data_IF_483455433291
#
_entry.id   IF_483455433291
#
_cell.length_a   1.000
_cell.length_b   1.000
_cell.length_c   1.000
_cell.angle_alpha   90.00
_cell.angle_beta   90.00
_cell.angle_gamma   90.00
#
_symmetry.space_group_name_H-M   'P 1'
#
loop_
_entity.id
_entity.type
_entity.pdbx_description
1 polymer ?
#
# COMPACT_ATOMS: atom_id res chain seq x y z
N UNK A 1 7.29 -20.16 7.06
CA UNK A 1 6.00 -19.99 5.57
C UNK A 1 6.07 -20.94 4.39
N UNK A 2 5.94 -20.92 3.86
CA UNK A 2 6.41 -22.40 2.46
C UNK A 2 6.92 -22.09 1.57
N UNK A 3 7.66 -21.23 1.65
CA UNK A 3 9.07 -20.76 1.04
C UNK A 3 10.34 -20.00 1.08
N UNK A 4 9.90 -20.19 2.61
CA UNK A 4 11.17 -18.80 3.24
C UNK A 4 11.32 -17.86 2.36
N UNK A 5 10.48 -16.84 1.92
CA UNK A 5 10.54 -15.47 1.77
C UNK A 5 10.66 -14.42 3.07
N UNK A 6 11.62 -13.85 2.57
CA UNK A 6 11.96 -12.69 3.69
C UNK A 6 11.07 -11.27 3.41
N UNK A 7 10.16 -11.25 2.51
CA UNK A 7 9.34 -9.84 2.60
C UNK A 7 7.86 -10.33 1.84
N UNK A 8 6.81 -9.74 2.21
CA UNK A 8 5.51 -9.52 1.11
C UNK A 8 6.11 -8.14 0.58
N UNK A 9 5.60 -8.19 -0.60
CA UNK A 9 5.07 -6.83 -1.55
C UNK A 9 3.68 -7.06 -1.50
N UNK A 10 3.27 -6.13 -1.02
CA UNK A 10 1.83 -5.73 -0.75
C UNK A 10 1.30 -4.16 -1.83
N UNK A 11 0.31 -4.86 -3.02
CA UNK A 11 0.14 -3.74 -3.57
C UNK A 11 -1.84 -3.65 -3.31
N UNK A 12 -2.56 -2.47 -3.07
CA UNK A 12 -4.22 -2.77 -3.37
C UNK A 12 -4.60 -2.30 -4.47
N UNK A 13 -5.17 -3.71 -5.30
CA UNK A 13 -5.96 -3.31 -6.49
C UNK A 13 -6.92 -3.20 -6.84
N UNK A 14 -7.79 -2.80 -5.27
CA UNK A 14 -9.26 -3.05 -5.26
C UNK A 14 -9.06 -1.09 -6.08
N UNK A 15 -9.98 -1.27 -7.33
CA UNK A 15 -10.49 -0.10 -8.03
C UNK A 15 -9.31 0.30 -8.93
N UNK A 16 -7.97 -0.18 -8.91
CA UNK A 16 -6.99 0.22 -9.73
C UNK A 16 -7.39 0.33 -11.36
N UNK A 17 -6.57 1.18 -11.97
CA UNK A 17 -6.91 1.48 -13.53
C UNK A 17 -5.73 0.59 -14.48
N UNK A 18 -4.79 0.40 -13.66
CA UNK A 18 -3.47 -0.75 -14.21
C UNK A 18 -3.89 -1.43 -15.53
N UNK A 19 -4.74 -1.86 -15.22
CA UNK A 19 -5.36 -2.72 -16.53
C UNK A 19 -6.45 -2.20 -17.92
N UNK A 20 -6.78 -1.35 -17.42
CA UNK A 20 -8.06 -0.62 -18.06
C UNK A 20 -7.45 0.67 -18.96
N UNK A 21 -7.17 0.09 -20.38
CA UNK A 21 -6.41 0.61 -21.34
C UNK A 21 -7.84 1.67 -21.79
N UNK A 22 -9.02 1.75 -21.44
CA UNK A 22 -9.82 2.94 -21.65
C UNK A 22 -10.06 3.83 -20.85
N UNK A 23 -9.13 4.23 -19.59
CA UNK A 23 -9.05 5.12 -18.18
C UNK A 23 -7.66 5.22 -18.30
N UNK A 24 -7.32 6.70 -18.24
CA UNK A 24 -6.24 7.20 -18.50
C UNK A 24 -5.24 6.80 -16.95
N UNK A 25 -4.52 6.70 -16.74
CA UNK A 25 -3.76 6.90 -15.63
C UNK A 25 -3.49 8.06 -14.73
N UNK A 26 -3.91 9.05 -15.01
CA UNK A 26 -4.27 10.04 -14.29
C UNK A 26 -5.78 10.58 -14.00
N UNK A 27 -6.97 9.33 -14.08
CA UNK A 27 -7.81 9.12 -13.63
C UNK A 27 -8.29 8.12 -12.63
N UNK A 28 -6.70 8.18 -11.86
CA UNK A 28 -6.58 6.91 -11.14
C UNK A 28 -7.84 7.24 -10.25
N UNK A 29 -8.10 6.18 -8.97
CA UNK A 29 -9.18 6.30 -7.97
C UNK A 29 -8.41 6.66 -6.56
N UNK A 30 -8.47 8.45 -5.83
CA UNK A 30 -7.71 9.21 -5.17
C UNK A 30 -9.04 8.58 -3.93
N UNK A 31 -8.00 8.11 -2.94
CA UNK A 31 -8.40 7.95 -1.15
C UNK A 31 -9.05 9.50 -0.97
N UNK A 32 -9.76 10.14 0.20
CA UNK A 32 -9.99 11.05 1.06
C UNK A 32 -8.84 11.30 1.96
N UNK A 33 -8.73 12.28 2.27
CA UNK A 33 -7.23 12.04 3.64
C UNK A 33 -7.46 11.29 4.87
N UNK A 34 -8.68 10.99 5.64
CA UNK A 34 -9.23 10.32 6.06
C UNK A 34 -9.17 8.78 5.67
N UNK A 35 -9.56 8.78 4.92
CA UNK A 35 -9.67 7.24 4.32
C UNK A 35 -8.39 6.72 4.14
N UNK A 36 -7.31 7.41 3.22
CA UNK A 36 -5.31 7.23 3.69
C UNK A 36 -5.24 6.86 4.65
N UNK A 37 -5.43 7.67 5.86
CA UNK A 37 -4.86 6.95 7.19
C UNK A 37 -5.82 6.10 7.82
N UNK A 38 -6.85 5.74 7.35
CA UNK A 38 -7.59 4.62 7.97
C UNK A 38 -6.80 3.57 7.63
N UNK A 39 -6.42 3.08 6.37
CA UNK A 39 -5.88 2.42 5.21
C UNK A 39 -4.64 2.00 5.48
N UNK A 40 -3.89 3.35 6.13
CA UNK A 40 -2.26 3.34 6.82
C UNK A 40 -2.57 2.59 8.01
N UNK A 41 -3.23 2.76 8.95
CA UNK A 41 -3.86 2.24 9.95
C UNK A 41 -3.85 0.41 9.71
N UNK A 42 -4.71 0.29 8.86
CA UNK A 42 -5.21 -0.98 8.75
C UNK A 42 -3.88 -1.80 8.07
N UNK A 43 -3.06 -1.14 7.36
CA UNK A 43 -1.70 -1.67 6.91
C UNK A 43 -0.66 -2.19 7.97
N UNK A 44 -0.53 -1.05 8.96
CA UNK A 44 0.17 -1.19 10.18
C UNK A 44 -0.64 -2.25 10.92
N UNK A 45 -1.58 -2.62 10.84
CA UNK A 45 -1.93 -3.90 11.70
C UNK A 45 -1.42 -5.44 10.93
N UNK A 46 -1.67 -5.41 9.84
CA UNK A 46 -0.96 -6.34 8.76
C UNK A 46 0.55 -6.24 8.62
N UNK A 47 1.57 -5.35 8.87
CA UNK A 47 2.79 -5.82 9.04
C UNK A 47 3.01 -5.85 10.32
N UNK A 48 2.66 -5.70 11.80
CA UNK A 48 2.98 -6.23 12.73
C UNK A 48 2.59 -7.39 12.57
N UNK A 49 1.39 -8.19 12.39
CA UNK A 49 1.28 -9.59 11.83
C UNK A 49 2.40 -10.37 11.30
N UNK A 50 2.91 -9.60 10.13
CA UNK A 50 3.55 -10.63 9.32
C UNK A 50 5.29 -10.21 10.17
N UNK A 51 5.18 -9.24 10.88
CA UNK A 51 6.55 -8.62 11.31
C UNK A 51 7.15 -9.75 12.67
N UNK A 52 5.83 -10.30 13.18
CA UNK A 52 5.34 -11.64 13.94
C UNK A 52 5.80 -13.16 13.64
N UNK A 53 5.64 -13.55 12.21
CA UNK A 53 6.10 -14.53 11.59
C UNK A 53 7.44 -14.37 10.74
N UNK A 54 8.25 -12.60 11.14
CA UNK A 54 9.42 -12.62 10.92
C UNK A 54 9.73 -12.38 9.47
N UNK A 55 8.39 -11.86 8.72
CA UNK A 55 9.06 -11.63 7.36
C UNK A 55 8.33 -9.51 7.14
N UNK A 56 8.86 -9.26 6.55
CA UNK A 56 8.67 -7.70 6.39
C UNK A 56 7.55 -7.43 5.38
N UNK A 57 6.70 -6.28 5.70
CA UNK A 57 5.33 -5.88 4.86
C UNK A 57 6.53 -4.59 3.76
N UNK A 58 5.98 -4.75 2.61
CA UNK A 58 6.67 -3.97 1.62
C UNK A 58 5.34 -3.33 0.63
N UNK A 59 4.96 -1.93 1.29
CA UNK A 59 3.83 -1.77 0.18
C UNK A 59 4.55 -0.85 -0.61
N UNK A 60 4.35 -1.02 -2.38
CA UNK A 60 4.40 -0.74 -3.59
C UNK A 60 3.37 0.29 -3.91
N UNK A 61 3.91 1.46 -3.70
CA UNK A 61 2.89 2.46 -4.99
C UNK A 61 3.11 1.84 -6.24
N UNK A 62 2.05 2.08 -7.29
CA UNK A 62 2.40 1.66 -8.35
C UNK A 62 1.24 3.03 -8.89
N UNK A 63 1.60 3.41 -10.37
CA UNK A 63 0.86 4.21 -11.41
C UNK A 63 -0.66 3.48 -11.59
N UNK A 64 -1.53 4.36 -11.89
CA UNK A 64 -2.80 3.70 -11.52
C UNK A 64 -3.83 3.19 -10.68
N UNK A 65 -2.93 3.32 -9.26
CA UNK A 65 -3.64 3.11 -7.86
C UNK A 65 -3.71 3.97 -6.88
N UNK A 66 -4.30 3.67 -5.58
CA UNK A 66 -5.09 5.16 -4.88
C UNK A 66 -3.47 5.01 -4.56
N UNK A 67 -2.33 4.84 -3.89
CA UNK A 67 -0.95 5.41 -3.50
C UNK A 67 0.08 5.50 -5.18
N UNK A 68 -0.03 6.19 -5.10
CA UNK A 68 1.22 6.64 -6.42
C UNK A 68 2.10 7.93 -6.79
N UNK A 69 1.35 9.14 -6.21
CA UNK A 69 2.31 10.01 -6.16
C UNK A 69 2.65 10.30 -4.56
N UNK A 70 3.84 11.50 -4.38
CA UNK A 70 4.02 11.83 -3.11
C UNK A 70 3.03 12.38 -2.07
N UNK A 71 2.06 12.80 -2.38
CA UNK A 71 0.82 12.89 -1.54
C UNK A 71 0.27 11.73 -0.78
N UNK A 72 0.11 10.91 -1.64
CA UNK A 72 -0.54 9.76 -0.96
C UNK A 72 0.83 8.81 -0.16
N UNK A 73 2.29 8.58 -0.70
CA UNK A 73 3.41 8.32 0.15
C UNK A 73 2.99 9.08 1.71
N UNK A 74 3.15 10.29 1.45
CA UNK A 74 3.21 11.05 2.80
C UNK A 74 2.07 10.30 3.75
N UNK A 75 0.85 10.82 3.20
CA UNK A 75 -0.12 10.43 3.77
C UNK A 75 -0.25 8.92 4.82
N UNK A 76 0.27 8.26 3.75
CA UNK A 76 0.34 6.65 4.15
C UNK A 76 1.68 6.05 5.06
N UNK A 77 3.04 7.30 5.06
CA UNK A 77 3.93 7.59 6.02
C UNK A 77 3.08 7.81 7.03
N UNK A 78 2.46 9.09 7.31
CA UNK A 78 1.73 10.01 8.65
C UNK A 78 0.78 9.11 9.21
N UNK A 79 0.06 7.43 8.75
CA UNK A 79 -0.85 6.69 8.72
C UNK A 79 -0.49 5.36 9.48
N UNK A 80 1.22 5.18 9.38
CA UNK A 80 1.31 4.04 9.55
C UNK A 80 2.39 3.57 10.52
N UNK A 81 2.52 2.70 11.38
CA UNK A 81 3.46 2.32 12.21
C UNK A 81 5.17 2.02 11.44
N UNK A 82 5.67 2.00 12.23
CA UNK A 82 7.25 1.98 11.75
C UNK A 82 7.69 1.03 10.88
N UNK A 83 6.47 -0.29 10.91
CA UNK A 83 6.71 -1.75 10.88
C UNK A 83 6.07 -1.91 9.11
N UNK A 84 5.93 -0.95 8.39
CA UNK A 84 5.15 -0.43 7.16
C UNK A 84 6.72 -0.15 6.48
N UNK A 85 7.14 -0.88 5.78
CA UNK A 85 8.49 -0.89 4.49
C UNK A 85 7.69 -0.31 3.54
N UNK A 86 8.54 0.61 2.77
CA UNK A 86 7.96 1.48 1.48
C UNK A 86 8.62 1.27 0.50
N UNK A 87 8.34 0.91 -1.00
CA UNK A 87 9.28 0.13 -1.75
C UNK A 87 8.85 0.58 -3.45
#
# INVERSE_FOLDING_TARGET
>A
MALDAPCIVYAECSNTVQGNLTTPANDRPKLARDEALAYAANLSELAKWTAGEEMTLSCHHHMGSMIEDAEDIDRLVEGSSPEVALH
#
